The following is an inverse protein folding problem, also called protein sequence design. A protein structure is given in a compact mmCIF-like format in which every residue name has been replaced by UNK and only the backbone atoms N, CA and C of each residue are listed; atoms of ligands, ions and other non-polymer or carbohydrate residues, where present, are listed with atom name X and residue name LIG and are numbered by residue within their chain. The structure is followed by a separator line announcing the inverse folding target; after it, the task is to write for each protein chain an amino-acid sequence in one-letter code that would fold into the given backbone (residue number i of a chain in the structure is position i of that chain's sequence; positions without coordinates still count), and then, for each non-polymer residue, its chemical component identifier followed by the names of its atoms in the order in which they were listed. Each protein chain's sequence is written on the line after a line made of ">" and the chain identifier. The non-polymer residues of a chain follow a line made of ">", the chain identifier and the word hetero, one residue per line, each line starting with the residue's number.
data_IF_450730833356
#
_entry.id   IF_450730833356
#
_cell.length_a   1.000
_cell.length_b   1.000
_cell.length_c   1.000
_cell.angle_alpha   90.00
_cell.angle_beta   90.00
_cell.angle_gamma   90.00
#
_symmetry.space_group_name_H-M   'P 1'
#
loop_
_entity.id
_entity.type
_entity.pdbx_description
1 polymer ?
#
# COMPACT_ATOMS: atom_id res chain seq x y z
N UNK A 1 -4.72 30.00 21.04
CA UNK A 1 -4.44 28.77 20.15
C UNK A 1 -3.75 27.55 21.05
N UNK A 2 -4.48 27.06 21.31
CA UNK A 2 -4.69 25.48 21.86
C UNK A 2 -4.71 24.20 21.13
N UNK A 3 -5.11 24.46 20.27
CA UNK A 3 -5.60 23.10 19.12
C UNK A 3 -4.42 21.17 19.39
N UNK A 4 -3.34 21.86 19.66
CA UNK A 4 -2.35 21.08 19.59
C UNK A 4 -1.77 20.15 21.33
N UNK A 5 -2.33 21.20 22.04
CA UNK A 5 -1.36 20.89 23.36
C UNK A 5 -1.91 19.53 23.93
N UNK A 6 -3.46 18.73 23.61
CA UNK A 6 -3.10 17.50 24.39
C UNK A 6 -3.19 16.37 23.46
N UNK A 7 -2.33 16.43 22.15
CA UNK A 7 -2.25 15.51 21.27
C UNK A 7 -0.54 14.70 21.65
N UNK A 8 -0.90 13.64 22.44
CA UNK A 8 0.24 12.86 22.93
C UNK A 8 0.97 11.92 22.10
N UNK A 9 0.46 11.69 20.56
CA UNK A 9 0.58 11.01 19.46
C UNK A 9 0.16 10.92 18.36
N UNK A 10 0.81 10.71 17.59
CA UNK A 10 0.26 10.64 15.99
C UNK A 10 0.86 9.27 15.36
N UNK A 11 -0.36 8.73 15.36
CA UNK A 11 0.40 7.05 14.57
C UNK A 11 0.19 7.38 12.57
N UNK A 12 0.81 6.91 12.21
CA UNK A 12 0.86 6.99 10.55
C UNK A 12 0.35 5.37 10.41
N UNK A 13 -0.51 5.54 9.39
CA UNK A 13 -0.23 3.98 8.56
C UNK A 13 0.89 3.57 7.60
N UNK A 14 1.60 2.77 7.63
CA UNK A 14 2.73 2.79 6.25
C UNK A 14 1.63 2.76 4.85
N UNK A 15 1.34 1.87 4.43
CA UNK A 15 1.01 1.51 2.91
C UNK A 15 -0.05 2.16 2.62
N UNK A 16 0.71 3.07 1.43
CA UNK A 16 -0.14 4.70 0.77
C UNK A 16 -0.50 5.88 1.47
N UNK A 17 0.29 5.75 3.01
CA UNK A 17 0.71 7.06 3.31
C UNK A 17 2.00 7.35 3.85
N UNK A 18 3.14 6.11 4.38
CA UNK A 18 4.57 6.65 4.83
C UNK A 18 5.02 5.82 3.11
N UNK A 19 4.39 4.95 2.62
CA UNK A 19 5.40 4.56 1.70
C UNK A 19 4.58 4.35 0.45
N UNK A 20 4.96 4.81 -0.64
CA UNK A 20 3.97 4.78 -2.03
C UNK A 20 4.49 2.91 -2.39
N UNK A 21 3.81 2.15 -1.66
CA UNK A 21 3.51 0.81 -1.53
C UNK A 21 2.83 -0.05 -3.11
N UNK A 22 1.64 0.88 -3.33
CA UNK A 22 0.64 0.55 -4.47
C UNK A 22 1.68 -0.16 -5.75
N UNK A 23 2.75 0.63 -5.99
CA UNK A 23 3.35 -0.27 -7.51
C UNK A 23 4.10 -1.34 -7.21
N UNK A 24 4.48 -1.48 -5.70
CA UNK A 24 5.40 -2.51 -5.55
C UNK A 24 4.59 -3.85 -5.00
N UNK A 25 3.34 -3.64 -4.14
CA UNK A 25 2.40 -4.16 -4.09
C UNK A 25 1.40 -5.45 -4.88
N UNK A 26 1.33 -4.27 -6.13
CA UNK A 26 0.82 -4.61 -7.24
C UNK A 26 1.66 -5.93 -8.02
N UNK A 27 3.06 -5.56 -8.02
CA UNK A 27 3.62 -6.00 -8.96
C UNK A 27 4.12 -7.29 -8.23
N UNK A 28 4.23 -7.44 -7.04
CA UNK A 28 4.24 -8.90 -5.95
C UNK A 28 2.82 -9.80 -6.28
N UNK A 29 2.03 -9.16 -6.31
CA UNK A 29 0.40 -10.00 -6.53
C UNK A 29 0.83 -10.59 -7.95
N UNK A 30 1.15 -9.63 -8.76
CA UNK A 30 0.99 -10.48 -10.56
C UNK A 30 2.22 -11.19 -10.49
N UNK A 31 3.92 -11.63 -9.60
CA UNK A 31 4.10 -12.26 -9.81
C UNK A 31 4.08 -13.40 -8.97
N UNK A 32 2.77 -13.30 -8.16
CA UNK A 32 2.55 -14.67 -7.33
C UNK A 32 1.35 -14.83 -8.52
N UNK A 33 0.62 -13.94 -8.91
CA UNK A 33 -0.25 -14.74 -9.89
C UNK A 33 0.43 -15.50 -11.70
N UNK A 34 1.15 -14.87 -11.50
CA UNK A 34 1.74 -15.36 -12.84
C UNK A 34 2.67 -16.81 -12.45
N UNK A 35 3.06 -17.36 -11.38
CA UNK A 35 3.75 -18.20 -10.79
C UNK A 35 2.68 -19.66 -10.70
N UNK A 36 1.49 -19.22 -10.56
CA UNK A 36 0.00 -20.03 -10.10
C UNK A 36 -0.43 -20.41 -11.79
N UNK A 37 0.13 -19.63 -12.75
CA UNK A 37 -0.30 -19.75 -13.94
C UNK A 37 -1.87 -19.18 -14.00
N UNK A 38 -2.12 -18.03 -13.52
CA UNK A 38 -3.24 -17.34 -13.07
C UNK A 38 -3.06 -15.94 -14.05
N UNK A 39 -4.52 -15.62 -14.53
CA UNK A 39 -4.20 -14.49 -14.97
C UNK A 39 -3.97 -12.97 -14.13
N UNK A 40 -2.86 -12.45 -14.60
CA UNK A 40 -2.57 -11.14 -14.13
C UNK A 40 -3.55 -10.31 -13.59
N UNK A 41 -2.98 -10.07 -12.09
CA UNK A 41 -5.01 -8.88 -12.07
C UNK A 41 -4.62 -7.59 -12.43
N UNK A 42 -3.11 -6.91 -12.65
CA UNK A 42 -2.59 -5.62 -13.22
C UNK A 42 -2.99 -5.63 -14.65
N UNK A 43 -3.15 -6.17 -15.80
CA UNK A 43 -3.16 -6.28 -16.93
C UNK A 43 -4.53 -6.74 -17.21
N UNK A 44 -5.44 -5.71 -17.18
CA UNK A 44 -7.24 -5.39 -18.19
C UNK A 44 -7.01 -4.08 -18.89
N UNK A 45 -6.31 -4.50 -20.15
CA UNK A 45 -6.47 -3.72 -21.40
C UNK A 45 -6.01 -2.58 -21.31
#
# INVERSE_FOLDING_TARGET
>A
MDKLQNIRGVAFDLDGTLVDSAPGLAAAVDMALYALELPVAARSA
#
